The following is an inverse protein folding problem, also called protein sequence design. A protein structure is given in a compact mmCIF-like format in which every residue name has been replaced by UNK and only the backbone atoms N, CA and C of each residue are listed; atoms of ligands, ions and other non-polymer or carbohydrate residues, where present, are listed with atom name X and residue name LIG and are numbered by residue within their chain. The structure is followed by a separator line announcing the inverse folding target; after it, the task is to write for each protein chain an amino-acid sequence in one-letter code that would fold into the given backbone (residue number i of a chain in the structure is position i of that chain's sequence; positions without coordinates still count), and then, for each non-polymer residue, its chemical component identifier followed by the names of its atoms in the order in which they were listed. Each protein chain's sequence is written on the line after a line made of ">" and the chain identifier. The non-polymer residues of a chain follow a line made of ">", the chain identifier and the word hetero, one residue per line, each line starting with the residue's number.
data_IF_128748169898
#
_entry.id   IF_128748169898
#
_cell.length_a   1.000
_cell.length_b   1.000
_cell.length_c   1.000
_cell.angle_alpha   90.00
_cell.angle_beta   90.00
_cell.angle_gamma   90.00
#
_symmetry.space_group_name_H-M   'P 1'
#
loop_
_entity.id
_entity.type
_entity.pdbx_description
1 polymer ?
#
# COMPACT_ATOMS: atom_id res chain seq x y z
N UNK A 1 -13.91 0.54 1.66
CA UNK A 1 -12.91 1.61 1.23
C UNK A 1 -11.88 0.83 1.19
N UNK A 2 -11.18 0.30 1.70
CA UNK A 2 -9.35 0.04 1.36
C UNK A 2 -9.48 -0.75 0.87
N UNK A 3 -10.23 -1.99 0.54
CA UNK A 3 -10.34 -2.67 -0.41
C UNK A 3 -10.10 -2.13 -2.22
N UNK A 4 -11.17 -0.89 -2.24
CA UNK A 4 -11.10 -0.09 -3.45
C UNK A 4 -9.67 0.80 -3.43
N UNK A 5 -9.59 1.17 -2.85
CA UNK A 5 -8.22 2.12 -2.60
C UNK A 5 -7.08 1.40 -2.70
N UNK A 6 -6.82 0.22 -2.43
CA UNK A 6 -5.60 -0.92 -2.45
C UNK A 6 -6.14 -2.20 -3.05
N UNK A 7 -6.10 -2.14 -4.10
CA UNK A 7 -7.38 -3.27 -4.85
C UNK A 7 -6.28 -4.80 -4.89
N UNK A 8 -5.77 -6.11 -4.30
CA UNK A 8 -5.50 -6.95 -4.92
C UNK A 8 -6.61 -7.89 -4.35
N UNK A 9 -7.12 -8.70 -5.57
CA UNK A 9 -8.04 -9.53 -5.64
C UNK A 9 -7.78 -10.90 -4.81
N UNK A 10 -6.29 -11.05 -4.98
CA UNK A 10 -6.20 -12.31 -4.01
C UNK A 10 -5.74 -12.62 -2.74
N UNK A 11 -5.72 -11.04 -2.22
CA UNK A 11 -5.08 -10.39 -0.92
C UNK A 11 -6.60 -11.12 0.01
N UNK A 12 -6.66 -12.13 1.38
CA UNK A 12 -7.46 -12.27 2.25
C UNK A 12 -8.08 -10.55 2.62
N UNK A 13 -9.24 -11.16 3.91
CA UNK A 13 -9.37 -9.31 4.37
C UNK A 13 -8.80 -9.38 5.92
N UNK A 14 -7.91 -10.07 6.08
CA UNK A 14 -6.81 -10.21 7.50
C UNK A 14 -6.01 -9.13 7.20
N UNK A 15 -5.24 -8.73 6.42
CA UNK A 15 -4.34 -7.35 6.20
C UNK A 15 -5.34 -6.13 6.40
N UNK A 16 -6.51 -6.47 5.46
CA UNK A 16 -7.55 -4.97 5.08
C UNK A 16 -7.90 -4.93 6.68
N UNK A 17 -8.29 -5.22 7.52
CA UNK A 17 -8.98 -5.77 8.99
C UNK A 17 -7.97 -4.87 9.93
N UNK A 18 -6.95 -5.20 9.55
CA UNK A 18 -5.66 -4.68 11.11
C UNK A 18 -5.77 -3.04 10.14
N UNK A 19 -5.60 -2.90 9.04
CA UNK A 19 -5.40 -1.32 8.46
C UNK A 19 -6.72 -0.70 8.78
N UNK A 20 -8.09 -1.18 8.37
CA UNK A 20 -9.27 -0.78 9.15
C UNK A 20 -9.01 -0.15 10.50
N UNK A 21 -8.46 -1.15 11.33
CA UNK A 21 -7.88 -1.14 13.10
C UNK A 21 -6.82 0.58 13.17
N UNK A 22 -5.99 0.62 11.96
CA UNK A 22 -4.96 1.21 12.65
C UNK A 22 -5.38 2.54 11.91
N UNK A 23 -6.71 3.07 10.58
CA UNK A 23 -7.11 4.07 10.44
C UNK A 23 -8.17 4.46 11.75
N UNK A 24 -8.80 3.30 12.40
CA UNK A 24 -9.84 4.22 13.74
C UNK A 24 -8.60 4.39 14.97
N UNK A 25 -7.71 4.14 15.10
CA UNK A 25 -6.85 3.35 16.37
C UNK A 25 -5.99 4.88 16.75
N UNK A 26 -6.35 5.96 15.82
CA UNK A 26 -5.71 7.12 16.29
C UNK A 26 -6.09 7.73 17.25
N UNK A 27 -5.75 9.10 17.88
CA UNK A 27 -5.92 9.73 19.19
C UNK A 27 -7.65 10.20 19.24
N UNK A 28 -8.45 10.54 20.01
CA UNK A 28 -9.97 10.76 19.65
C UNK A 28 -10.14 12.00 19.37
N UNK A 29 -9.14 13.08 18.05
CA UNK A 29 -9.44 13.80 17.62
C UNK A 29 -10.02 13.09 16.24
N UNK A 30 -8.82 12.51 15.95
CA UNK A 30 -8.40 11.90 14.44
C UNK A 30 -9.11 10.99 14.35
N UNK A 31 -9.84 9.90 15.37
CA UNK A 31 -10.74 8.78 15.28
C UNK A 31 -11.67 9.54 14.77
N UNK A 32 -12.62 11.08 15.64
CA UNK A 32 -13.70 11.51 15.18
C UNK A 32 -13.92 11.80 13.86
N UNK A 33 -12.67 12.54 13.33
CA UNK A 33 -12.51 12.99 11.65
C UNK A 33 -13.11 11.93 11.03
N UNK A 34 -11.96 10.91 11.00
CA UNK A 34 -12.52 9.26 10.52
C UNK A 34 -13.54 9.06 10.63
N UNK A 35 -14.40 9.01 11.67
CA UNK A 35 -15.86 8.39 11.87
C UNK A 35 -16.86 9.47 11.28
N UNK A 36 -16.54 10.92 11.54
CA UNK A 36 -17.08 11.67 10.61
C UNK A 36 -17.08 12.02 9.12
N UNK A 37 -16.00 11.86 8.40
CA UNK A 37 -15.56 11.64 7.20
C UNK A 37 -16.48 9.98 6.45
N UNK A 38 -16.31 8.73 7.08
CA UNK A 38 -16.99 7.45 6.85
C UNK A 38 -18.51 8.11 7.24
N UNK A 39 -19.05 8.84 8.06
CA UNK A 39 -20.45 9.34 8.06
C UNK A 39 -20.86 10.11 6.29
N UNK A 40 -19.72 11.30 6.37
CA UNK A 40 -20.11 11.76 5.62
C UNK A 40 -19.77 11.03 3.70
N UNK A 41 -19.14 10.06 3.81
CA UNK A 41 -19.01 9.17 2.72
C UNK A 41 -20.26 8.21 2.46
N UNK A 42 -20.88 7.67 3.45
CA UNK A 42 -22.19 7.08 2.94
C UNK A 42 -23.46 7.77 2.82
N UNK A 43 -23.34 8.87 2.65
CA UNK A 43 -24.21 10.07 2.55
C UNK A 43 -24.12 10.79 0.97
N UNK A 44 -22.86 10.03 0.48
CA UNK A 44 -22.38 10.87 -1.01
C UNK A 44 -23.43 10.01 -2.43
N UNK A 45 -24.44 8.96 -2.14
CA UNK A 45 -25.23 8.28 -2.69
C UNK A 45 -26.39 7.67 -2.08
N UNK A 46 -27.03 7.22 -2.91
CA UNK A 46 -28.58 6.69 -2.25
C UNK A 46 -28.39 5.61 -1.25
N UNK A 47 -27.60 4.82 -1.31
CA UNK A 47 -27.12 3.59 -0.43
C UNK A 47 -25.68 3.81 0.19
N UNK A 48 -25.48 3.30 1.37
CA UNK A 48 -24.00 3.10 2.16
C UNK A 48 -23.09 2.67 1.15
N UNK A 49 -21.60 3.09 1.16
CA UNK A 49 -20.80 3.13 0.63
C UNK A 49 -20.44 1.79 0.56
N UNK A 50 -20.61 0.86 1.84
CA UNK A 50 -20.49 -0.56 1.78
C UNK A 50 -21.21 -1.64 0.63
N UNK A 51 -22.50 -0.94 0.16
CA UNK A 51 -23.32 -1.32 -0.30
C UNK A 51 -23.03 -0.85 -1.60
N UNK A 52 -22.21 -0.69 -2.08
CA UNK A 52 -21.91 0.08 -3.61
C UNK A 52 -20.56 -1.15 -4.14
N UNK A 53 -21.19 -1.25 -5.54
CA UNK A 53 -20.09 -2.01 -6.02
C UNK A 53 -19.17 -1.52 -6.37
N UNK A 54 -18.18 -2.32 -6.64
CA UNK A 54 -16.55 -1.69 -6.87
C UNK A 54 -15.95 -0.20 -7.97
N UNK A 55 -16.79 -0.64 -8.69
CA UNK A 55 -17.37 0.47 -9.81
C UNK A 55 -17.74 1.50 -9.26
N UNK A 56 -18.48 1.70 -8.40
CA UNK A 56 -19.72 2.84 -8.20
C UNK A 56 -18.78 3.54 -6.75
N UNK A 57 -17.47 2.61 -6.04
CA UNK A 57 -17.12 2.73 -4.71
C UNK A 57 -16.11 3.26 -5.15
N UNK A 58 -15.34 3.32 -6.50
CA UNK A 58 -14.03 3.67 -7.16
C UNK A 58 -14.59 5.42 -7.43
N UNK A 59 -15.30 5.42 -8.43
CA UNK A 59 -16.38 6.64 -8.73
C UNK A 59 -16.51 7.72 -7.49
N UNK A 60 -16.98 7.07 -6.22
CA UNK A 60 -17.08 8.05 -5.12
C UNK A 60 -15.46 8.37 -4.45
N UNK A 61 -14.76 7.36 -4.45
CA UNK A 61 -13.58 7.49 -3.64
C UNK A 61 -12.78 8.93 -4.76
N UNK A 62 -12.92 8.79 -6.24
CA UNK A 62 -12.07 9.37 -6.91
C UNK A 62 -12.99 11.10 -6.77
N UNK A 63 -14.36 11.49 -6.20
CA UNK A 63 -14.89 12.52 -6.26
C UNK A 63 -14.10 13.06 -4.94
N UNK A 64 -14.24 12.40 -3.97
CA UNK A 64 -13.34 12.97 -2.59
C UNK A 64 -11.87 12.65 -2.35
N UNK A 65 -11.15 12.56 -3.80
CA UNK A 65 -9.92 12.25 -3.19
C UNK A 65 -8.33 13.13 -2.84
N UNK A 66 -9.32 14.44 -2.70
CA UNK A 66 -8.83 15.75 -2.54
C UNK A 66 -9.02 15.97 -0.80
N UNK A 67 -10.28 15.29 -0.24
CA UNK A 67 -10.35 15.89 0.99
C UNK A 67 -9.31 15.41 1.65
N UNK A 68 -9.03 15.85 3.06
CA UNK A 68 -8.60 15.86 4.57
C UNK A 68 -8.82 14.68 4.48
N UNK A 69 -10.37 13.75 4.97
CA UNK A 69 -10.65 12.81 5.35
C UNK A 69 -9.53 11.60 3.99
N UNK A 70 -10.16 11.62 3.04
CA UNK A 70 -9.30 10.95 2.04
C UNK A 70 -7.97 10.64 2.47
N UNK A 71 -7.18 11.84 2.34
CA UNK A 71 -5.77 11.69 2.39
C UNK A 71 -5.19 11.30 3.23
N UNK A 72 -6.10 11.21 4.76
CA UNK A 72 -6.10 10.38 6.13
C UNK A 72 -5.73 9.22 6.15
N UNK A 73 -6.76 8.66 5.66
CA UNK A 73 -7.20 7.05 5.46
C UNK A 73 -6.22 6.71 4.37
N UNK A 74 -5.70 7.57 3.12
CA UNK A 74 -4.70 7.09 2.37
C UNK A 74 -3.58 6.35 3.05
N UNK A 75 -3.08 7.87 4.00
CA UNK A 75 -1.77 7.93 4.51
C UNK A 75 -1.57 6.67 5.63
N UNK A 76 -2.30 6.48 6.29
CA UNK A 76 -2.44 5.61 7.40
C UNK A 76 -2.38 4.03 6.92
N UNK A 77 -3.78 3.95 5.89
CA UNK A 77 -3.73 2.86 5.40
C UNK A 77 -2.40 2.18 4.27
N UNK A 78 -1.87 3.28 3.45
CA UNK A 78 -0.93 2.99 2.55
C UNK A 78 0.84 2.50 3.71
N UNK A 79 0.65 2.98 4.91
CA UNK A 79 1.62 2.24 5.61
C UNK A 79 1.38 1.15 6.20
N UNK A 80 -0.04 0.96 6.98
CA UNK A 80 -0.47 -0.20 7.72
C UNK A 80 -0.41 -1.39 7.07
N UNK A 81 -0.99 -1.17 5.65
CA UNK A 81 -0.90 -2.35 4.91
C UNK A 81 -0.56 -2.91 4.21
N UNK A 82 0.87 -2.11 3.67
CA UNK A 82 2.46 -2.34 3.24
C UNK A 82 3.07 -2.67 4.34
N UNK A 83 3.24 -2.68 5.64
CA UNK A 83 3.75 -3.07 6.54
C UNK A 83 2.87 -4.03 7.53
N UNK A 84 2.51 -4.76 6.85
CA UNK A 84 1.58 -6.10 7.81
C UNK A 84 2.56 -7.14 7.01
N UNK A 85 3.00 -8.10 7.68
CA UNK A 85 4.09 -9.16 7.51
C UNK A 85 3.15 -10.26 6.51
N UNK A 86 1.85 -10.37 6.75
CA UNK A 86 0.74 -11.29 5.64
C UNK A 86 0.79 -10.96 4.43
N UNK A 87 0.70 -9.68 4.09
CA UNK A 87 0.99 -8.73 2.79
C UNK A 87 2.40 -8.87 2.37
N UNK A 88 3.39 -9.19 3.21
CA UNK A 88 4.88 -9.03 2.36
C UNK A 88 5.04 -10.62 2.44
N UNK A 89 4.47 -11.66 3.52
CA UNK A 89 4.52 -13.22 2.50
C UNK A 89 3.70 -13.35 1.18
N UNK A 90 2.58 -13.20 1.17
CA UNK A 90 1.92 -12.81 -0.09
C UNK A 90 2.64 -11.74 -1.14
N UNK A 91 3.28 -10.87 -1.43
CA UNK A 91 4.25 -10.37 -2.17
C UNK A 91 5.36 -10.95 -1.93
N UNK A 92 5.96 -11.92 -1.76
CA UNK A 92 7.26 -12.16 -1.48
C UNK A 92 8.06 -11.44 -1.51
N UNK A 93 8.02 -10.21 -0.50
CA UNK A 93 8.81 -9.55 0.46
C UNK A 93 9.30 -10.50 1.46
N UNK A 94 10.88 -10.56 1.38
CA UNK A 94 11.36 -11.94 2.51
C UNK A 94 11.73 -10.17 4.36
N UNK A 95 11.22 -9.74 4.16
CA UNK A 95 11.11 -8.77 5.28
C UNK A 95 12.79 -7.96 5.18
N UNK A 96 13.06 -6.90 6.42
CA UNK A 96 13.66 -6.15 6.47
C UNK A 96 15.18 -6.90 6.29
N UNK A 97 16.06 -6.76 6.03
CA UNK A 97 17.80 -7.66 5.53
C UNK A 97 18.73 -6.61 6.42
N UNK A 98 18.65 -5.78 7.27
CA UNK A 98 19.73 -5.04 7.46
C UNK A 98 19.97 -5.76 8.91
N UNK A 99 19.66 -6.09 9.68
CA UNK A 99 19.91 -6.95 11.17
C UNK A 99 20.94 -8.43 10.45
N UNK A 100 20.92 -8.61 8.95
CA UNK A 100 21.06 -9.98 8.77
C UNK A 100 22.73 -9.59 7.87
N UNK A 101 22.90 -8.72 7.57
CA UNK A 101 24.08 -8.30 6.87
C UNK A 101 23.86 -7.38 5.57
N UNK A 102 22.90 -7.29 4.77
CA UNK A 102 22.04 -7.26 3.86
C UNK A 102 21.85 -7.82 3.17
N UNK A 103 21.25 -7.49 1.59
CA UNK A 103 20.77 -8.82 0.63
C UNK A 103 21.81 -9.32 0.35
N UNK A 104 22.60 -9.37 0.53
CA UNK A 104 23.77 -10.14 -0.25
C UNK A 104 23.76 -11.71 -0.35
N UNK A 105 23.15 -12.60 -1.48
CA UNK A 105 23.19 -13.63 -0.77
C UNK A 105 21.18 -14.08 -0.34
N UNK A 106 20.57 -13.13 -0.14
CA UNK A 106 19.48 -13.44 0.28
C UNK A 106 17.90 -13.16 -0.89
N UNK A 107 18.13 -13.46 -1.82
CA UNK A 107 17.01 -13.12 -2.52
C UNK A 107 16.40 -11.75 -3.34
N UNK A 108 17.51 -11.19 -3.35
CA UNK A 108 17.76 -9.57 -4.29
C UNK A 108 18.34 -9.75 -5.86
N UNK A 109 18.99 -10.87 -5.90
CA UNK A 109 19.40 -11.11 -6.98
C UNK A 109 18.82 -12.76 -7.67
N UNK A 110 17.57 -13.36 -7.55
CA UNK A 110 16.45 -14.26 -7.76
C UNK A 110 15.74 -13.71 -8.86
N UNK A 111 16.09 -12.99 -9.69
CA UNK A 111 15.58 -12.36 -10.58
C UNK A 111 15.42 -13.93 -11.50
N UNK A 112 13.65 -14.29 -11.47
CA UNK A 112 13.38 -15.40 -12.30
C UNK A 112 12.93 -14.44 -14.04
N UNK A 113 13.00 -13.26 -14.07
CA UNK A 113 12.74 -12.56 -15.51
C UNK A 113 13.93 -11.78 -16.30
N UNK A 114 15.18 -12.09 -15.60
CA UNK A 114 16.41 -12.00 -16.82
C UNK A 114 16.96 -13.23 -16.97
N UNK A 115 17.23 -13.21 -18.41
CA UNK A 115 17.76 -14.40 -19.25
C UNK A 115 18.66 -15.08 -18.52
N UNK A 116 19.31 -16.09 -18.93
CA UNK A 116 20.33 -17.07 -18.01
C UNK A 116 21.30 -17.33 -19.52
N UNK A 117 22.45 -16.84 -19.80
CA UNK A 117 23.32 -15.95 -19.01
C UNK A 117 22.44 -14.37 -18.74
N UNK A 118 22.76 -13.84 -18.34
CA UNK A 118 22.93 -12.00 -17.49
C UNK A 118 23.02 -11.33 -19.01
N UNK A 119 22.02 -10.69 -19.48
CA UNK A 119 22.32 -10.10 -20.04
C UNK A 119 23.49 -8.99 -20.03
N UNK A 120 24.77 -8.96 -20.85
CA UNK A 120 25.93 -7.99 -20.26
C UNK A 120 25.58 -7.10 -21.30
N UNK A 121 25.65 -5.54 -20.19
CA UNK A 121 25.39 -4.27 -20.84
C UNK A 121 26.59 -4.16 -21.11
N UNK A 122 27.14 -3.48 -22.72
CA UNK A 122 28.01 -3.36 -23.18
C UNK A 122 28.43 -2.00 -22.92
N UNK A 123 27.78 -0.98 -21.94
CA UNK A 123 28.17 0.17 -21.93
C UNK A 123 28.12 0.97 -20.82
N UNK A 124 28.38 0.64 -19.76
CA UNK A 124 29.04 2.14 -19.11
C UNK A 124 30.41 2.34 -19.18
N UNK A 125 30.73 3.77 -19.61
CA UNK A 125 31.78 4.65 -19.84
C UNK A 125 31.50 4.77 -18.82
N UNK A 126 32.78 4.50 -17.57
CA UNK A 126 33.25 4.68 -16.36
C UNK A 126 33.09 6.28 -16.05
N UNK A 127 32.20 6.19 -15.16
CA UNK A 127 32.35 7.09 -14.06
C UNK A 127 33.55 7.55 -13.22
N UNK A 128 34.76 8.31 -14.38
CA UNK A 128 35.70 9.00 -14.00
C UNK A 128 35.65 9.22 -12.45
N UNK A 129 36.04 8.99 -11.20
CA UNK A 129 35.90 9.50 -9.99
C UNK A 129 36.79 10.67 -10.03
N UNK A 130 36.21 11.91 -10.27
CA UNK A 130 36.82 13.60 -10.29
C UNK A 130 36.92 13.43 -8.45
N UNK A 131 38.30 12.99 -8.02
CA UNK A 131 38.54 13.37 -7.13
C UNK A 131 38.55 14.55 -6.34
N UNK A 132 38.20 15.08 -4.90
CA UNK A 132 38.50 16.59 -4.48
C UNK A 132 39.66 16.52 -4.13
#
# INVERSE_FOLDING_TARGET
>A
MLRVMFPHPAFPDGPYERTADAVVGGDARSRAQVCQGLTDLDRLRDRPFADLDDADALAVLREIDGTAFFGAVKTIALVAFYDDHEVWDLLGYEGPSVEKGGYVGRGFDDLDWLPDPAVTYDGIDRYEETTA
#
